data_IF_262070772948
#
_entry.id   IF_262070772948
#
_cell.length_a   1.000
_cell.length_b   1.000
_cell.length_c   1.000
_cell.angle_alpha   90.00
_cell.angle_beta   90.00
_cell.angle_gamma   90.00
#
_symmetry.space_group_name_H-M   'P 1'
#
loop_
_entity.id
_entity.type
_entity.pdbx_description
1 polymer ?
#
# COMPACT_ATOMS: atom_id res chain seq x y z
N UNK A 1 25.78 -7.43 10.74
CA UNK A 1 24.83 -6.69 11.57
C UNK A 1 25.77 -5.28 11.59
N UNK A 2 24.90 -4.25 12.04
CA UNK A 2 24.91 -2.77 12.30
C UNK A 2 26.49 -3.10 13.36
N UNK A 3 27.21 -1.97 12.42
CA UNK A 3 28.94 -1.40 12.67
C UNK A 3 29.87 -2.40 12.67
N UNK A 4 29.40 -3.92 11.61
CA UNK A 4 30.44 -4.89 11.14
C UNK A 4 31.28 -4.43 10.10
N UNK A 5 32.22 -4.62 9.65
CA UNK A 5 33.06 -4.27 8.36
C UNK A 5 32.75 -6.23 7.91
N UNK A 6 32.85 -6.70 6.87
CA UNK A 6 32.94 -7.79 6.14
C UNK A 6 34.52 -7.00 5.33
N UNK A 7 35.87 -7.80 5.77
CA UNK A 7 36.94 -8.03 4.60
C UNK A 7 37.03 -9.24 4.06
N UNK A 8 37.28 -9.18 3.08
CA UNK A 8 37.83 -10.25 1.90
C UNK A 8 39.04 -9.93 1.65
N UNK A 9 40.31 -10.78 1.90
CA UNK A 9 41.40 -11.02 1.12
C UNK A 9 41.11 -11.63 0.18
N UNK A 10 43.10 -11.23 -1.26
CA UNK A 10 43.19 -11.54 -2.01
C UNK A 10 42.71 -13.49 -2.49
N UNK A 11 42.81 -13.96 -1.34
CA UNK A 11 42.74 -15.47 -1.19
C UNK A 11 41.10 -15.83 -1.35
N UNK A 12 40.34 -15.15 -0.97
CA UNK A 12 39.03 -14.79 -0.49
C UNK A 12 38.66 -15.50 0.61
N UNK A 13 39.77 -15.41 1.49
CA UNK A 13 39.08 -15.71 3.02
C UNK A 13 38.39 -14.42 3.48
N UNK A 14 37.41 -14.72 4.04
CA UNK A 14 36.63 -13.72 4.38
C UNK A 14 36.45 -13.46 6.02
N UNK A 15 36.67 -12.05 6.80
CA UNK A 15 36.38 -12.41 8.33
C UNK A 15 34.85 -10.85 8.52
N UNK A 16 34.66 -10.91 9.80
CA UNK A 16 33.64 -9.84 10.05
C UNK A 16 34.36 -9.24 11.25
N UNK A 17 34.54 -8.23 10.86
CA UNK A 17 35.16 -7.40 12.25
C UNK A 17 33.80 -6.23 12.71
N UNK A 18 34.08 -5.97 13.86
CA UNK A 18 33.15 -4.69 14.66
C UNK A 18 34.31 -3.38 14.64
N UNK A 19 33.55 -2.69 13.91
CA UNK A 19 34.18 -1.38 13.79
C UNK A 19 33.78 -0.28 14.22
N UNK A 20 32.95 -0.37 14.47
CA UNK A 20 31.87 0.80 15.72
C UNK A 20 30.98 -0.11 16.40
N UNK A 21 30.71 0.36 17.52
CA UNK A 21 29.94 0.04 18.85
C UNK A 21 28.29 0.28 18.29
N UNK A 22 27.36 -0.79 18.29
CA UNK A 22 26.67 -0.83 17.74
C UNK A 22 25.67 -0.03 18.66
N UNK A 23 24.71 0.93 18.21
CA UNK A 23 23.63 1.93 19.12
C UNK A 23 22.55 0.64 19.42
N UNK A 24 21.42 1.81 19.83
CA UNK A 24 20.31 1.21 20.00
C UNK A 24 19.39 0.95 18.39
N UNK A 25 18.88 -0.23 18.66
CA UNK A 25 18.07 -0.88 17.13
C UNK A 25 17.11 -0.09 17.00
N UNK A 26 17.12 0.36 15.56
CA UNK A 26 16.04 1.11 15.31
C UNK A 26 15.98 0.49 13.77
N UNK A 27 14.64 -0.36 13.83
CA UNK A 27 14.35 -0.92 12.65
C UNK A 27 13.28 0.13 11.82
N UNK A 28 13.78 0.23 10.34
CA UNK A 28 12.75 0.65 9.82
C UNK A 28 11.90 -0.57 9.00
N UNK A 29 10.19 -0.79 8.90
CA UNK A 29 9.02 -1.53 8.69
C UNK A 29 9.45 -1.53 7.39
N UNK A 30 9.98 -0.31 6.59
CA UNK A 30 9.42 -0.26 5.24
C UNK A 30 11.00 -1.04 4.74
N UNK A 31 12.06 -1.27 5.02
CA UNK A 31 13.23 -2.15 4.87
C UNK A 31 12.56 -3.28 4.51
N UNK A 32 11.40 -3.87 5.34
CA UNK A 32 10.82 -5.38 5.06
C UNK A 32 10.01 -5.52 4.22
N UNK A 33 8.74 -4.44 4.23
CA UNK A 33 7.88 -3.87 3.13
C UNK A 33 8.55 -4.21 1.67
N UNK A 34 9.02 -3.43 1.15
CA UNK A 34 9.95 -2.90 -0.08
C UNK A 34 11.67 -2.79 -0.45
N UNK A 35 12.24 -2.77 0.61
CA UNK A 35 13.67 -2.94 -0.19
C UNK A 35 13.86 -4.59 0.33
N UNK A 36 13.58 -5.01 1.39
CA UNK A 36 14.74 -6.13 1.17
C UNK A 36 14.02 -7.56 -0.03
N UNK A 37 15.30 -8.49 0.16
CA UNK A 37 14.44 -9.43 -1.18
C UNK A 37 13.27 -9.85 -1.17
N UNK A 38 12.26 -10.13 -1.55
CA UNK A 38 11.25 -10.63 -1.44
C UNK A 38 11.52 -12.59 -1.64
N UNK A 39 12.29 -12.86 -2.29
CA UNK A 39 13.17 -14.49 -1.76
C UNK A 39 13.48 -14.89 -0.81
N UNK A 40 14.37 -14.23 0.31
CA UNK A 40 14.10 -14.36 1.66
C UNK A 40 12.87 -14.84 2.13
N UNK A 41 12.98 -15.87 2.74
CA UNK A 41 11.89 -16.66 3.52
C UNK A 41 11.28 -15.86 4.75
N UNK A 42 11.85 -15.18 5.27
CA UNK A 42 11.24 -14.20 6.69
C UNK A 42 10.30 -13.03 5.67
N UNK A 43 10.85 -12.30 5.23
CA UNK A 43 10.43 -11.31 4.36
C UNK A 43 9.41 -11.66 3.82
N UNK A 44 9.47 -12.79 3.11
CA UNK A 44 8.16 -13.66 2.12
C UNK A 44 7.02 -13.93 2.75
N UNK A 45 7.43 -14.37 3.88
CA UNK A 45 5.98 -15.03 4.71
C UNK A 45 5.56 -13.78 5.77
N UNK A 46 6.53 -12.31 6.31
CA UNK A 46 6.07 -11.23 6.23
C UNK A 46 5.27 -10.47 5.66
N UNK A 47 5.26 -10.33 4.09
CA UNK A 47 4.45 -9.91 3.05
C UNK A 47 3.05 -10.52 2.85
N UNK A 48 2.99 -12.48 3.34
CA UNK A 48 2.07 -12.99 2.84
C UNK A 48 1.19 -12.54 4.13
N UNK A 49 1.36 -12.45 5.65
CA UNK A 49 0.76 -11.83 6.78
C UNK A 49 -0.23 -10.64 6.40
N UNK A 50 0.72 -9.70 5.99
CA UNK A 50 0.69 -8.66 6.06
C UNK A 50 -0.97 -8.82 5.21
N UNK A 51 -0.61 -9.18 4.15
CA UNK A 51 -1.82 -9.40 2.97
C UNK A 51 -2.67 -10.01 3.66
N UNK A 52 -2.86 -11.00 4.54
CA UNK A 52 -3.77 -11.85 5.22
C UNK A 52 -4.54 -10.55 6.25
N UNK A 53 -4.04 -9.61 6.95
CA UNK A 53 -4.49 -8.91 7.81
C UNK A 53 -5.29 -7.65 7.23
N UNK A 54 -5.22 -7.50 6.28
CA UNK A 54 -6.07 -6.98 4.88
C UNK A 54 -7.45 -7.37 4.62
N UNK A 55 -7.59 -8.60 5.11
CA UNK A 55 -9.21 -8.97 4.34
C UNK A 55 -10.28 -7.96 5.22
N UNK A 56 -10.46 -7.58 6.50
CA UNK A 56 -11.43 -7.65 7.09
C UNK A 56 -11.74 -5.63 7.10
N UNK A 57 -10.38 -5.27 6.85
CA UNK A 57 -10.94 -3.52 6.03
C UNK A 57 -11.19 -3.65 4.43
N UNK A 58 -10.82 -4.53 4.16
CA UNK A 58 -11.01 -4.79 2.41
C UNK A 58 -12.34 -5.33 2.52
N UNK A 59 -12.92 -6.37 3.00
CA UNK A 59 -14.48 -6.48 3.02
C UNK A 59 -15.52 -5.17 4.02
N UNK A 60 -14.88 -4.63 4.67
CA UNK A 60 -15.68 -3.58 5.05
C UNK A 60 -15.67 -2.67 3.32
N UNK A 61 -14.93 -1.95 3.12
CA UNK A 61 -14.57 -1.35 1.92
C UNK A 61 -15.39 -1.64 0.75
N UNK A 62 -15.74 -3.03 0.54
CA UNK A 62 -16.79 -3.50 -0.49
C UNK A 62 -18.30 -4.03 0.12
N UNK A 63 -18.47 -3.55 1.40
CA UNK A 63 -19.43 -3.90 2.07
C UNK A 63 -20.05 -5.28 2.38
N UNK A 64 -18.76 -6.49 1.95
CA UNK A 64 -19.14 -7.78 2.45
C UNK A 64 -19.44 -8.42 0.83
N UNK A 65 -19.86 -7.82 -0.07
CA UNK A 65 -19.97 -7.73 -1.41
C UNK A 65 -18.89 -8.46 -2.53
N UNK A 66 -18.03 -9.80 -1.91
CA UNK A 66 -17.34 -10.52 -2.60
C UNK A 66 -17.58 -11.46 -3.80
N UNK A 67 -18.86 -11.26 -4.07
CA UNK A 67 -19.27 -11.90 -5.15
C UNK A 67 -19.20 -11.32 -6.12
N UNK A 68 -19.50 -9.54 -5.94
CA UNK A 68 -19.72 -8.57 -7.43
C UNK A 68 -18.00 -8.29 -6.81
N UNK A 69 -16.84 -8.56 -6.51
CA UNK A 69 -15.70 -8.29 -6.44
C UNK A 69 -14.37 -8.89 -6.74
N UNK A 70 -13.91 -8.13 -8.14
CA UNK A 70 -12.58 -8.57 -8.34
C UNK A 70 -11.63 -8.35 -7.73
N UNK A 71 -10.67 -9.21 -7.63
CA UNK A 71 -9.05 -8.93 -6.68
C UNK A 71 -8.00 -8.99 -7.94
N UNK A 72 -7.16 -7.99 -7.42
CA UNK A 72 -5.95 -7.63 -8.34
C UNK A 72 -4.84 -6.99 -7.51
N UNK A 73 -3.35 -6.87 -8.30
CA UNK A 73 -2.65 -6.14 -7.50
C UNK A 73 -1.86 -5.38 -8.60
N UNK A 74 -0.87 -4.43 -8.45
CA UNK A 74 -0.40 -3.56 -8.59
C UNK A 74 1.19 -4.84 -9.27
N UNK A 75 1.63 -5.24 -10.21
CA UNK A 75 3.30 -5.55 -10.33
C UNK A 75 4.18 -4.22 -9.71
N UNK A 76 5.42 -5.37 -8.84
CA UNK A 76 5.55 -6.35 -8.84
C UNK A 76 5.95 -6.27 -7.31
N UNK A 77 6.15 -5.49 -6.41
CA UNK A 77 6.29 -5.48 -5.00
C UNK A 77 5.10 -6.51 -4.25
N UNK A 78 4.04 -5.73 -5.09
CA UNK A 78 2.73 -6.48 -3.78
C UNK A 78 2.45 -7.40 -4.17
N UNK A 79 2.47 -8.43 -5.11
CA UNK A 79 2.62 -9.64 -5.76
C UNK A 79 2.25 -10.89 -4.46
N UNK A 80 3.36 -10.69 -3.45
CA UNK A 80 3.49 -11.64 -2.09
C UNK A 80 2.43 -10.93 -1.75
N UNK A 81 1.83 -10.18 -0.93
CA UNK A 81 0.80 -9.74 -0.15
C UNK A 81 -0.50 -9.52 -0.37
N UNK A 82 -0.18 -9.82 -2.15
CA UNK A 82 -2.06 -10.84 -2.82
C UNK A 82 -1.97 -11.94 -2.67
N UNK A 83 -0.88 -12.80 -2.96
CA UNK A 83 -0.96 -14.40 -2.41
C UNK A 83 -1.85 -14.27 -0.68
N UNK A 84 -1.03 -13.59 0.00
CA UNK A 84 -1.46 -13.67 1.34
C UNK A 84 -2.85 -13.32 1.55
N UNK A 85 -3.41 -11.95 0.37
CA UNK A 85 -5.12 -11.42 1.25
C UNK A 85 -5.53 -13.35 0.43
N UNK A 86 -4.94 -13.07 -0.69
CA UNK A 86 -5.87 -14.24 -1.07
C UNK A 86 -6.11 -15.82 -0.11
N UNK A 87 -4.93 -16.23 0.39
CA UNK A 87 -4.92 -16.95 1.33
C UNK A 87 -5.99 -16.60 2.84
N UNK A 88 -6.12 -15.24 2.89
CA UNK A 88 -6.96 -14.81 4.00
C UNK A 88 -8.63 -14.91 3.45
N UNK A 89 -9.09 -14.32 2.04
CA UNK A 89 -10.29 -15.02 1.77
C UNK A 89 -10.78 -16.16 1.69
N UNK A 90 -9.94 -17.29 0.89
CA UNK A 90 -9.98 -18.52 1.65
C UNK A 90 -10.55 -18.83 2.92
N UNK A 91 -9.75 -18.56 4.35
CA UNK A 91 -9.92 -19.06 5.40
C UNK A 91 -11.62 -18.33 5.15
N UNK A 92 -12.03 -17.03 5.21
CA UNK A 92 -13.23 -16.25 5.45
C UNK A 92 -14.46 -17.04 4.82
N UNK A 93 -13.83 -17.43 3.31
CA UNK A 93 -14.74 -17.94 2.39
C UNK A 93 -15.25 -19.54 3.51
N UNK A 94 -14.22 -20.31 3.80
CA UNK A 94 -14.19 -21.43 4.79
C UNK A 94 -15.25 -20.97 5.50
N UNK A 95 -15.29 -20.60 6.36
CA UNK A 95 -15.86 -20.39 7.92
C UNK A 95 -17.54 -19.77 7.14
N UNK A 96 -17.44 -18.91 6.21
CA UNK A 96 -19.19 -18.55 5.40
C UNK A 96 -19.63 -19.61 4.87
N UNK A 97 -19.09 -20.80 4.11
CA UNK A 97 -19.69 -22.12 4.04
C UNK A 97 -19.93 -22.70 4.81
N UNK A 98 -19.15 -23.11 5.82
CA UNK A 98 -19.34 -23.89 7.31
C UNK A 98 -21.36 -22.92 7.60
N UNK A 99 -20.87 -21.89 8.07
CA UNK A 99 -22.03 -21.22 8.56
C UNK A 99 -23.23 -21.34 7.72
N UNK A 100 -23.03 -21.29 6.24
CA UNK A 100 -24.37 -21.29 5.73
C UNK A 100 -25.04 -23.26 5.37
N UNK A 101 -23.95 -24.40 5.62
CA UNK A 101 -24.01 -25.65 5.50
C UNK A 101 -25.01 -25.85 6.85
N UNK A 102 -24.74 -25.18 7.93
CA UNK A 102 -25.10 -25.60 9.53
C UNK A 102 -26.68 -24.62 9.33
N UNK A 103 -26.52 -23.42 8.86
CA UNK A 103 -27.83 -22.85 8.69
C UNK A 103 -28.79 -23.45 8.03
N UNK A 104 -29.12 -24.57 7.07
CA UNK A 104 -30.03 -25.16 6.23
C UNK A 104 -30.69 -26.07 7.03
N UNK A 105 -30.54 -26.50 8.67
CA UNK A 105 -31.22 -27.14 9.46
C UNK A 105 -31.50 -28.46 8.90
N UNK A 106 -31.21 -28.70 8.30
CA UNK A 106 -31.68 -30.32 7.17
C UNK A 106 -30.04 -30.86 6.75
N UNK A 107 -30.31 -32.25 6.22
CA UNK A 107 -29.11 -32.76 5.41
C UNK A 107 -29.19 -31.97 4.08
N UNK A 108 -27.96 -31.09 3.37
CA UNK A 108 -27.96 -30.84 2.15
C UNK A 108 -28.09 -31.78 1.37
N UNK A 109 -28.72 -31.08 0.24
CA UNK A 109 -29.11 -31.87 -1.35
C UNK A 109 -27.78 -31.58 -2.08
N UNK A 110 -27.47 -32.06 -2.70
CA UNK A 110 -26.04 -32.44 -3.61
C UNK A 110 -26.20 -30.67 -4.15
N UNK A 111 -27.45 -29.98 -4.69
CA UNK A 111 -27.35 -29.21 -5.84
C UNK A 111 -26.75 -27.64 -4.17
N UNK A 112 -27.10 -27.91 -3.00
CA UNK A 112 -27.05 -27.31 -1.96
C UNK A 112 -25.80 -27.19 -1.95
N UNK A 113 -25.11 -28.43 -2.07
CA UNK A 113 -22.98 -28.56 -1.34
C UNK A 113 -22.58 -27.91 -2.73
N UNK A 114 -23.02 -27.72 -4.09
CA UNK A 114 -22.36 -27.94 -5.25
C UNK A 114 -22.26 -26.10 -5.53
N UNK A 115 -23.26 -25.73 -5.05
CA UNK A 115 -23.53 -23.79 -4.83
C UNK A 115 -22.64 -23.53 -3.88
N UNK A 116 -22.56 -24.07 -2.37
CA UNK A 116 -22.12 -22.95 -1.28
C UNK A 116 -20.74 -23.84 -1.81
N UNK A 117 -20.36 -25.05 -1.74
CA UNK A 117 -18.92 -25.30 -1.94
C UNK A 117 -18.11 -24.46 -3.37
N UNK A 118 -19.35 -24.04 -4.42
CA UNK A 118 -18.30 -23.36 -5.70
C UNK A 118 -18.30 -22.08 -5.16
N UNK A 119 -18.73 -21.17 -3.91
CA UNK A 119 -18.22 -20.18 -3.77
C UNK A 119 -16.81 -19.56 -3.90
N UNK A 120 -16.30 -19.35 -4.62
CA UNK A 120 -15.01 -18.82 -4.30
C UNK A 120 -14.44 -17.01 -4.83
N UNK A 121 -13.19 -16.66 -4.34
CA UNK A 121 -13.21 -15.12 -5.09
C UNK A 121 -12.57 -14.84 -6.68
N UNK A 122 -12.68 -14.24 -6.86
CA UNK A 122 -12.69 -13.13 -8.73
C UNK A 122 -11.31 -13.15 -8.18
N UNK A 123 -10.07 -13.79 -8.94
CA UNK A 123 -8.93 -13.11 -8.48
C UNK A 123 -8.42 -12.92 -10.29
N UNK A 124 -8.11 -11.62 -10.69
CA UNK A 124 -7.83 -11.25 -12.02
C UNK A 124 -6.08 -10.41 -12.04
N UNK A 125 -5.68 -11.01 -13.20
CA UNK A 125 -4.30 -10.16 -13.01
C UNK A 125 -4.66 -8.85 -14.01
N UNK A 126 -5.25 -7.87 -13.42
CA UNK A 126 -5.90 -6.68 -13.77
C UNK A 126 -4.84 -5.32 -14.68
N UNK A 127 -4.12 -5.42 -14.04
CA UNK A 127 -2.81 -4.63 -14.48
C UNK A 127 -1.55 -5.29 -13.80
N UNK A 128 -1.16 -4.89 -16.11
CA UNK A 128 -0.09 -5.84 -16.28
C UNK A 128 0.92 -4.34 -16.64
N UNK A 129 2.26 -4.71 -15.86
CA UNK A 129 3.62 -3.87 -16.49
C UNK A 129 3.77 -4.53 -17.53
N UNK A 130 4.39 -3.40 -18.65
CA UNK A 130 4.95 -4.18 -19.82
C UNK A 130 6.52 -3.91 -19.20
N UNK A 131 6.98 -4.50 -19.57
CA UNK A 131 9.08 -4.76 -19.36
C UNK A 131 8.94 -4.04 -20.27
N UNK A 132 8.74 -4.49 -21.58
CA UNK A 132 9.48 -3.66 -22.98
C UNK A 132 10.04 -2.35 -22.64
N UNK A 133 9.06 -1.48 -22.05
CA UNK A 133 8.95 0.18 -21.56
C UNK A 133 10.02 0.15 -20.39
N UNK A 134 11.44 0.11 -20.93
CA UNK A 134 12.71 0.86 -20.20
C UNK A 134 12.45 2.20 -20.15
N UNK A 135 11.70 3.38 -18.62
CA UNK A 135 11.62 4.36 -18.58
C UNK A 135 12.90 4.89 -18.49
N UNK A 136 14.34 4.16 -18.50
CA UNK A 136 15.36 4.89 -18.46
C UNK A 136 16.10 5.36 -19.75
N UNK A 137 15.42 5.07 -20.86
CA UNK A 137 15.95 5.39 -21.93
C UNK A 137 15.50 6.94 -22.71
N UNK A 138 14.62 7.49 -22.19
CA UNK A 138 13.89 8.64 -22.18
C UNK A 138 14.67 9.71 -21.47
N UNK A 139 15.13 11.30 -22.10
CA UNK A 139 15.13 12.18 -21.32
C UNK A 139 14.27 13.24 -21.22
N UNK A 140 14.26 13.64 -20.06
CA UNK A 140 12.86 14.96 -20.15
C UNK A 140 11.78 14.62 -19.70
N UNK A 141 11.10 15.72 -19.90
CA UNK A 141 9.00 15.72 -20.08
C UNK A 141 8.80 14.43 -20.34
N UNK A 142 9.41 13.80 -21.68
CA UNK A 142 8.89 12.43 -22.10
C UNK A 142 8.97 11.04 -20.92
N UNK A 143 9.22 11.52 -19.53
CA UNK A 143 8.84 10.23 -18.38
C UNK A 143 7.74 10.56 -18.01
N UNK A 144 6.53 11.78 -17.82
CA UNK A 144 5.38 11.70 -17.67
C UNK A 144 4.66 11.07 -18.59
N UNK A 145 4.47 11.22 -19.92
CA UNK A 145 4.56 10.33 -20.94
C UNK A 145 4.31 9.12 -20.74
N UNK A 146 5.59 8.43 -20.60
CA UNK A 146 5.95 7.23 -20.56
C UNK A 146 5.40 6.69 -19.43
N UNK A 147 5.10 7.58 -18.05
CA UNK A 147 4.38 6.78 -16.97
C UNK A 147 3.29 6.55 -17.46
N UNK A 148 2.09 7.00 -18.14
CA UNK A 148 0.99 6.78 -18.52
C UNK A 148 0.58 5.27 -18.91
N UNK A 149 2.50 4.86 -20.15
CA UNK A 149 2.06 3.45 -20.80
C UNK A 149 2.62 2.51 -20.30
N UNK A 150 3.44 2.86 -19.28
CA UNK A 150 4.07 1.79 -18.30
C UNK A 150 3.20 0.25 -18.14
N UNK A 151 1.67 0.44 -17.76
CA UNK A 151 0.78 -0.31 -17.06
C UNK A 151 -0.26 -0.58 -18.45
N UNK A 152 -0.76 -1.47 -18.60
CA UNK A 152 -2.00 -2.40 -19.31
C UNK A 152 -2.62 -2.59 -18.43
N UNK A 153 -4.07 -2.75 -19.01
CA UNK A 153 -5.15 -3.51 -18.47
C UNK A 153 -5.77 -4.59 -19.41
N UNK A 154 -5.98 -5.55 -18.73
CA UNK A 154 -6.65 -7.03 -19.18
C UNK A 154 -8.37 -6.96 -19.10
N UNK A 155 -8.73 -6.19 -20.43
CA UNK A 155 -10.23 -6.50 -20.76
C UNK A 155 -11.19 -7.46 -20.18
N UNK A 156 -12.34 -7.01 -20.02
CA UNK A 156 -13.46 -8.29 -19.51
C UNK A 156 -12.78 -8.96 -18.39
N UNK A 157 -12.04 -8.36 -17.48
CA UNK A 157 -11.70 -9.06 -15.74
C UNK A 157 -12.97 -8.91 -14.95
N UNK A 158 -13.74 -7.78 -15.35
CA UNK A 158 -14.76 -7.54 -14.63
C UNK A 158 -16.32 -7.24 -15.03
N UNK A 159 -17.36 -6.98 -14.75
CA UNK A 159 -18.84 -6.56 -15.01
C UNK A 159 -18.79 -5.21 -14.64
N UNK A 160 -18.76 -4.46 -16.13
CA UNK A 160 -18.84 -3.00 -15.76
C UNK A 160 -19.94 -2.58 -15.14
N UNK A 161 -19.93 -1.19 -14.31
CA UNK A 161 -20.99 -0.88 -13.61
C UNK A 161 -21.76 -1.75 -12.43
N UNK A 162 -20.68 -3.05 -12.30
CA UNK A 162 -21.41 -4.19 -11.21
C UNK A 162 -20.37 -4.05 -10.16
N UNK A 163 -19.76 -4.58 -10.33
CA UNK A 163 -17.87 -4.94 -9.98
C UNK A 163 -17.27 -3.96 -9.27
N UNK A 164 -16.93 -4.26 -7.77
CA UNK A 164 -15.91 -3.42 -7.52
C UNK A 164 -14.59 -4.07 -7.96
N UNK A 165 -14.04 -3.11 -7.85
CA UNK A 165 -12.13 -3.61 -8.49
C UNK A 165 -11.66 -3.07 -6.90
N UNK A 166 -10.66 -4.16 -6.08
CA UNK A 166 -10.04 -4.24 -5.27
C UNK A 166 -8.40 -4.51 -6.17
N UNK A 167 -7.54 -3.54 -5.48
CA UNK A 167 -6.48 -3.62 -6.25
C UNK A 167 -4.84 -3.40 -5.02
N UNK A 168 -4.36 -4.17 -4.67
CA UNK A 168 -3.09 -4.06 -3.80
C UNK A 168 -2.12 -3.82 -4.20
N UNK A 169 -1.14 -2.69 -3.59
CA UNK A 169 0.11 -1.85 -3.84
C UNK A 169 0.78 -2.04 -3.12
N UNK A 170 1.90 -2.35 -2.57
CA UNK A 170 3.52 -2.34 -1.47
C UNK A 170 3.21 -1.38 -0.41
N UNK A 171 2.96 0.15 -1.44
CA UNK A 171 2.72 1.36 -0.21
C UNK A 171 2.18 2.38 -1.62
N UNK A 172 2.20 3.61 -0.54
CA UNK A 172 1.48 4.73 -1.21
C UNK A 172 2.19 5.90 -0.76
N UNK A 173 3.41 6.08 -1.44
CA UNK A 173 3.91 7.11 -0.95
C UNK A 173 3.99 8.49 -1.84
N UNK A 174 3.92 8.94 -2.94
CA UNK A 174 4.05 10.00 -3.61
C UNK A 174 2.38 10.46 -4.56
N UNK A 175 1.72 9.36 -4.88
CA UNK A 175 0.78 8.94 -5.13
C UNK A 175 0.87 9.11 -6.80
N UNK A 176 1.77 9.66 -7.48
CA UNK A 176 1.76 10.71 -8.60
C UNK A 176 1.69 8.38 -9.80
N UNK A 177 2.34 7.65 -9.46
CA UNK A 177 2.04 6.88 -10.18
C UNK A 177 0.53 6.54 -10.39
N UNK A 178 -0.23 6.10 -9.14
CA UNK A 178 -1.53 6.15 -9.01
C UNK A 178 -2.30 6.96 -9.75
N UNK A 179 -2.31 8.26 -9.80
CA UNK A 179 -2.78 9.59 -9.99
C UNK A 179 -2.73 9.54 -11.81
N UNK A 180 -1.85 9.43 -12.42
CA UNK A 180 -1.08 9.79 -13.25
C UNK A 180 -1.85 8.42 -14.50
N UNK A 181 -1.46 7.27 -13.85
CA UNK A 181 -1.58 5.92 -15.19
C UNK A 181 -2.79 5.12 -14.46
N UNK A 182 -2.24 4.75 -12.97
CA UNK A 182 -3.28 3.24 -12.30
C UNK A 182 -4.69 3.57 -12.23
N UNK A 183 -5.17 4.72 -11.64
CA UNK A 183 -6.70 4.73 -11.77
C UNK A 183 -7.19 5.26 -12.97
N UNK A 184 -6.44 6.28 -14.00
CA UNK A 184 -7.00 6.37 -15.37
C UNK A 184 -7.51 4.96 -15.98
N UNK A 185 -6.57 4.28 -16.10
CA UNK A 185 -6.34 2.66 -16.61
C UNK A 185 -7.53 2.10 -16.00
N UNK A 186 -7.89 1.74 -14.84
CA UNK A 186 -8.54 1.10 -14.34
C UNK A 186 -10.08 1.54 -14.02
N UNK A 187 -10.09 2.96 -14.35
CA UNK A 187 -11.61 3.73 -14.53
C UNK A 187 -12.13 2.81 -16.01
N UNK A 188 -11.30 3.10 -17.28
CA UNK A 188 -11.43 1.92 -18.25
C UNK A 188 -12.43 1.10 -18.42
N UNK A 189 -12.66 0.14 -17.25
CA UNK A 189 -13.15 -1.52 -17.05
C UNK A 189 -14.70 -0.43 -16.54
N UNK A 190 -14.54 0.31 -16.30
CA UNK A 190 -16.15 0.93 -15.48
C UNK A 190 -16.34 0.65 -14.21
N UNK A 191 -15.12 -0.01 -13.42
CA UNK A 191 -15.80 -0.69 -12.22
C UNK A 191 -16.82 0.48 -11.22
N UNK A 192 -17.26 -0.94 -10.48
CA UNK A 192 -18.26 0.56 -9.67
C UNK A 192 -17.62 1.50 -8.46
N UNK A 193 -16.56 0.84 -7.69
CA UNK A 193 -15.46 1.01 -6.70
C UNK A 193 -14.68 0.71 -7.76
N UNK A 194 -13.36 1.08 -6.94
CA UNK A 194 -11.85 1.08 -7.06
C UNK A 194 -11.64 1.12 -6.03
N UNK A 195 -11.34 0.04 -4.84
CA UNK A 195 -10.92 -0.16 -3.88
C UNK A 195 -9.12 -0.19 -3.80
N UNK A 196 -8.53 1.03 -3.61
CA UNK A 196 -6.70 0.67 -3.70
C UNK A 196 -6.17 0.27 -2.02
N UNK A 197 -5.66 -0.67 -2.11
CA UNK A 197 -5.20 -1.36 -0.72
C UNK A 197 -3.36 -1.58 -0.96
N UNK A 198 -3.37 -0.50 0.68
CA UNK A 198 -1.76 -0.31 0.68
C UNK A 198 -1.12 -1.21 1.74
N UNK A 199 -0.59 -2.64 1.51
CA UNK A 199 -0.20 -3.55 2.48
C UNK A 199 0.71 -2.82 3.70
N UNK A 200 1.37 -1.49 3.62
CA UNK A 200 1.75 -0.73 4.30
C UNK A 200 0.92 0.07 4.86
N UNK A 201 0.92 0.76 6.28
CA UNK A 201 0.47 1.68 6.72
C UNK A 201 1.08 3.25 6.02
N UNK A 202 -0.04 4.46 5.81
CA UNK A 202 0.27 5.72 6.03
C UNK A 202 2.08 6.13 5.91
N UNK A 203 2.54 6.12 4.50
CA UNK A 203 4.25 6.60 4.72
C UNK A 203 3.96 8.33 5.08
N UNK A 204 4.31 8.82 6.28
CA UNK A 204 3.88 10.43 6.63
C UNK A 204 5.93 10.23 6.84
N UNK A 205 6.80 9.63 7.12
CA UNK A 205 7.95 10.14 7.33
C UNK A 205 8.96 9.32 6.50
N UNK A 206 10.07 10.63 6.26
CA UNK A 206 11.12 9.65 5.28
C UNK A 206 11.40 8.57 5.97
N UNK A 207 12.04 7.82 5.24
CA UNK A 207 12.99 6.54 5.83
C UNK A 207 14.19 6.65 6.00
N UNK A 208 14.65 5.83 6.69
CA UNK A 208 16.11 6.05 7.74
C UNK A 208 17.46 5.98 6.29
N UNK A 209 17.39 5.28 5.23
CA UNK A 209 17.95 5.20 4.14
C UNK A 209 18.12 6.84 3.16
N UNK A 210 17.14 7.40 2.89
CA UNK A 210 16.96 8.94 2.19
C UNK A 210 17.06 8.77 0.77
N UNK A 211 17.03 7.04 0.65
CA UNK A 211 17.28 7.15 -1.38
C UNK A 211 15.95 7.70 -1.63
N UNK A 212 14.81 6.88 -1.86
CA UNK A 212 13.27 7.54 -2.18
C UNK A 212 12.69 8.00 -1.89
N UNK A 213 12.70 8.18 -0.22
CA UNK A 213 11.88 8.69 0.31
C UNK A 213 12.38 9.90 1.58
N UNK A 214 13.21 10.61 0.87
CA UNK A 214 14.17 11.64 1.50
C UNK A 214 12.98 13.46 1.79
N UNK A 215 12.36 13.69 1.31
CA UNK A 215 11.29 14.47 1.16
C UNK A 215 9.83 14.79 1.26
N UNK A 216 9.76 15.30 2.86
CA UNK A 216 8.18 15.29 2.97
C UNK A 216 7.00 15.92 1.95
N UNK A 217 7.26 17.09 1.53
CA UNK A 217 6.68 17.46 0.69
C UNK A 217 6.44 16.80 -0.49
N UNK A 218 6.94 15.58 -0.93
CA UNK A 218 6.11 14.64 -2.22
C UNK A 218 5.48 13.36 -1.65
N UNK A 219 5.37 13.51 0.06
CA UNK A 219 4.53 12.20 0.21
C UNK A 219 3.23 12.90 0.43
N UNK A 220 2.48 11.89 -0.34
CA UNK A 220 0.96 12.45 -0.64
C UNK A 220 0.11 12.67 1.00
N UNK A 221 0.17 12.03 1.95
CA UNK A 221 0.24 12.22 3.13
C UNK A 221 0.17 13.51 3.94
N UNK A 222 1.49 13.93 3.93
CA UNK A 222 1.93 14.83 4.27
C UNK A 222 1.48 16.41 3.76
N UNK A 223 1.15 16.04 1.90
CA UNK A 223 0.26 16.97 1.08
C UNK A 223 -1.10 17.10 1.72
N UNK A 224 -1.63 16.11 2.08
CA UNK A 224 -3.56 15.65 2.15
C UNK A 224 -3.50 16.73 3.97
N UNK A 225 -2.56 16.45 4.74
CA UNK A 225 -2.60 16.78 5.95
C UNK A 225 -2.38 18.10 6.44
N UNK A 226 -1.58 18.64 5.27
CA UNK A 226 -1.31 19.99 4.74
C UNK A 226 -2.80 20.77 4.26
N UNK A 227 -3.06 20.36 3.22
CA UNK A 227 -4.07 20.79 2.70
C UNK A 227 -5.77 20.46 3.73
N UNK A 228 -5.81 19.87 4.46
CA UNK A 228 -6.80 19.75 5.46
C UNK A 228 -6.51 20.83 6.36
N UNK A 229 -5.11 21.08 7.04
CA UNK A 229 -5.13 22.16 7.76
C UNK A 229 -5.37 23.72 7.23
N UNK A 230 -5.07 23.56 6.25
CA UNK A 230 -5.45 25.25 5.55
C UNK A 230 -7.23 25.39 5.02
N UNK A 231 -7.65 23.59 4.95
CA UNK A 231 -9.27 23.87 4.71
C UNK A 231 -9.92 24.20 6.68
N UNK A 232 -9.53 23.55 7.41
CA UNK A 232 -10.14 23.81 8.43
C UNK A 232 -9.31 25.47 9.08
N UNK A 233 -8.42 26.47 8.56
CA UNK A 233 -8.29 27.56 8.96
C UNK A 233 -6.82 27.10 10.25
N UNK A 234 -6.12 26.14 10.22
CA UNK A 234 -5.26 25.66 10.88
C UNK A 234 -3.86 25.84 10.66
N UNK A 235 -3.21 26.75 10.16
CA UNK A 235 -2.23 27.30 9.65
C UNK A 235 -1.34 27.80 10.55
N UNK A 236 -1.92 27.82 11.70
CA UNK A 236 -0.84 27.69 13.27
C UNK A 236 -0.05 27.20 13.87
N UNK A 237 -0.69 25.66 13.62
CA UNK A 237 0.04 24.75 13.52
C UNK A 237 1.47 23.86 12.84
N UNK A 238 0.78 24.61 11.51
CA UNK A 238 2.28 24.62 10.19
C UNK A 238 3.21 25.38 10.82
N UNK A 239 3.16 26.80 11.14
CA UNK A 239 3.85 27.65 11.82
C UNK A 239 4.44 27.23 12.87
N UNK A 240 3.90 26.98 14.18
CA UNK A 240 4.08 26.45 15.16
C UNK A 240 5.43 24.55 14.78
N UNK A 241 5.02 23.91 14.54
CA UNK A 241 5.61 23.06 14.13
C UNK A 241 7.00 23.32 13.45
N UNK A 242 7.15 24.08 12.46
CA UNK A 242 8.18 24.61 11.79
C UNK A 242 9.11 25.71 12.94
N UNK A 243 8.54 26.42 13.37
CA UNK A 243 9.42 27.51 14.33
C UNK A 243 10.04 26.25 15.48
N UNK A 244 9.10 25.29 16.00
CA UNK A 244 9.86 23.73 17.01
C UNK A 244 10.99 23.44 16.25
N UNK A 245 10.44 22.89 14.83
CA UNK A 245 11.37 21.71 14.23
C UNK A 245 12.98 22.63 14.19
N UNK A 246 12.63 23.91 13.98
CA UNK A 246 13.97 25.27 13.19
C UNK A 246 14.64 25.50 15.06
N UNK A 247 14.00 25.55 15.55
CA UNK A 247 14.74 25.99 16.93
C UNK A 247 15.40 24.72 17.77
N UNK A 248 15.39 23.65 17.11
CA UNK A 248 16.47 22.50 17.62
C UNK A 248 17.39 22.07 16.94
N UNK A 249 17.43 22.97 15.27
CA UNK A 249 18.46 22.54 14.46
C UNK A 249 19.97 22.38 14.82
N UNK A 250 20.30 23.22 16.17
CA UNK A 250 21.70 22.79 16.60
C UNK A 250 21.94 21.80 17.72
N UNK A 251 20.74 21.44 18.30
CA UNK A 251 20.46 20.43 19.44
C UNK A 251 21.32 18.87 18.85
N UNK A 252 22.08 18.21 19.72
CA UNK A 252 22.62 17.05 19.49
C UNK A 252 21.10 16.14 18.83
N UNK A 253 21.16 15.10 18.31
CA UNK A 253 20.10 14.24 17.49
C UNK A 253 19.54 13.39 18.17
N UNK A 254 19.95 13.05 19.78
CA UNK A 254 19.41 12.43 20.83
C UNK A 254 18.21 13.28 21.31
N UNK A 255 18.63 13.91 21.59
CA UNK A 255 18.04 15.81 22.18
C UNK A 255 16.53 15.73 21.01
N UNK A 256 16.74 15.84 19.94
CA UNK A 256 15.76 16.23 18.81
C UNK A 256 14.22 15.26 19.07
N UNK A 257 13.26 16.61 19.10
CA UNK A 257 12.14 15.61 18.98
C UNK A 257 11.21 16.27 17.41
N UNK A 258 10.54 15.01 17.28
CA UNK A 258 9.65 14.95 15.87
C UNK A 258 8.70 16.10 16.23
N UNK A 259 8.38 17.49 15.85
CA UNK A 259 7.32 18.05 16.16
C UNK A 259 6.52 18.47 14.48
N UNK A 260 6.67 17.17 13.76
CA UNK A 260 6.08 17.07 12.49
C UNK A 260 4.84 16.48 12.84
N UNK A 261 4.64 15.72 13.67
CA UNK A 261 3.54 15.23 14.38
C UNK A 261 2.58 15.79 14.88
N UNK A 262 2.38 16.92 15.34
CA UNK A 262 1.69 17.97 15.29
C UNK A 262 0.65 18.29 14.24
N UNK A 263 1.57 18.42 12.66
CA UNK A 263 0.52 18.38 11.74
C UNK A 263 -0.50 17.30 11.18
N UNK A 264 -0.14 16.24 11.51
CA UNK A 264 -0.95 14.90 11.58
C UNK A 264 -1.89 14.81 12.53
N UNK A 265 -1.99 15.15 14.11
CA UNK A 265 -2.37 15.47 14.83
C UNK A 265 -3.59 15.48 15.19
N UNK A 266 -4.84 16.46 14.54
CA UNK A 266 -6.04 16.81 13.95
C UNK A 266 -6.49 16.14 13.36
N UNK A 267 -6.49 15.37 12.45
CA UNK A 267 -6.94 14.16 11.76
C UNK A 267 -6.94 12.82 12.21
N UNK A 268 -7.88 12.00 11.69
CA UNK A 268 -7.62 10.73 11.45
C UNK A 268 -7.23 10.13 10.14
N UNK A 269 -6.68 9.11 10.30
CA UNK A 269 -5.94 8.22 9.12
C UNK A 269 -7.15 8.30 7.98
N UNK A 270 -8.10 7.99 8.45
CA UNK A 270 -9.41 7.60 7.64
C UNK A 270 -9.71 9.25 6.57
N UNK A 271 -9.32 10.44 7.46
CA UNK A 271 -10.17 11.81 7.23
C UNK A 271 -8.66 12.29 5.96
N UNK A 272 -7.71 11.86 6.58
CA UNK A 272 -5.93 11.74 5.67
C UNK A 272 -6.15 10.74 4.48
N UNK A 273 -6.83 9.74 4.66
CA UNK A 273 -6.91 8.93 2.98
C UNK A 273 -7.91 9.47 2.29
N UNK A 274 -9.27 10.01 2.80
CA UNK A 274 -10.12 10.73 1.77
C UNK A 274 -9.86 12.05 1.26
N UNK A 275 -8.55 12.89 1.69
CA UNK A 275 -8.28 13.55 1.10
C UNK A 275 -6.95 13.59 0.42
N UNK A 276 -6.32 12.26 0.39
CA UNK A 276 -5.99 11.66 -0.31
C UNK A 276 -6.39 11.27 -1.77
N UNK A 277 -7.48 10.84 -1.62
CA UNK A 277 -8.66 10.28 -2.95
C UNK A 277 -8.92 11.54 -3.35
N UNK A 278 -9.15 12.16 -2.82
CA UNK A 278 -9.72 13.76 -3.47
C UNK A 278 -8.67 14.35 -4.30
N UNK A 279 -7.48 14.96 -3.77
CA UNK A 279 -6.33 14.93 -4.61
C UNK A 279 -5.82 13.79 -5.91
N UNK A 280 -6.10 12.64 -5.26
CA UNK A 280 -6.15 11.37 -6.84
C UNK A 280 -6.93 11.61 -7.94
N UNK A 281 -7.95 12.02 -7.16
CA UNK A 281 -9.19 12.10 -8.38
C UNK A 281 -9.83 13.23 -9.09
N UNK A 282 -9.07 14.86 -8.15
CA UNK A 282 -9.86 16.02 -8.58
C UNK A 282 -9.40 16.43 -9.63
N UNK A 283 -10.31 16.52 -10.97
CA UNK A 283 -10.02 17.23 -12.64
C UNK A 283 -9.66 15.83 -13.19
N UNK A 284 -9.43 14.67 -13.02
CA UNK A 284 -9.06 13.53 -13.57
C UNK A 284 -9.86 13.02 -14.85
N UNK A 285 -11.09 13.23 -14.57
CA UNK A 285 -12.23 12.73 -15.13
C UNK A 285 -12.46 11.21 -14.65
N UNK A 286 -12.67 10.86 -13.51
CA UNK A 286 -12.77 9.41 -12.67
C UNK A 286 -13.92 9.36 -12.55
N UNK A 287 -14.71 8.28 -13.40
CA UNK A 287 -16.35 7.88 -12.69
C UNK A 287 -16.34 6.84 -11.92
N UNK A 288 -15.26 6.06 -11.53
CA UNK A 288 -15.83 4.82 -10.73
C UNK A 288 -15.71 5.86 -8.82
N UNK A 289 -15.98 5.39 -7.51
CA UNK A 289 -16.10 5.77 -6.68
C UNK A 289 -14.58 4.93 -5.98
N UNK A 290 -13.60 5.89 -6.07
CA UNK A 290 -12.36 5.81 -5.25
C UNK A 290 -12.14 5.65 -4.03
N UNK A 291 -11.33 4.73 -3.05
CA UNK A 291 -11.27 4.34 -1.76
C UNK A 291 -9.63 3.73 -1.47
N UNK A 292 -9.34 4.36 -0.55
CA UNK A 292 -8.26 3.70 -0.31
C UNK A 292 -7.84 3.24 1.52
N UNK A 293 -7.16 1.69 1.18
CA UNK A 293 -7.70 1.04 2.48
C UNK A 293 -6.03 0.84 3.08
N UNK A 294 -5.31 1.54 4.24
CA UNK A 294 -3.91 1.15 4.39
C UNK A 294 -4.31 -0.11 5.67
N UNK A 295 -3.03 -0.80 5.76
CA UNK A 295 -2.82 -1.57 6.79
C UNK A 295 -2.86 -0.78 8.06
N UNK A 296 -3.21 -1.26 9.19
CA UNK A 296 -2.74 -0.37 9.77
C UNK A 296 -1.67 -1.04 11.21
N UNK A 297 -1.49 -0.16 12.08
CA UNK A 297 0.05 -0.04 12.92
C UNK A 297 0.15 -1.46 13.68
N UNK A 298 -1.01 -1.70 14.19
CA UNK A 298 -0.88 -3.29 14.79
C UNK A 298 -0.96 -4.19 13.76
N UNK A 299 -1.32 -4.21 12.62
CA UNK A 299 -1.27 -4.91 11.84
C UNK A 299 0.24 -5.44 11.24
N UNK A 300 0.81 -4.22 11.11
CA UNK A 300 2.61 -4.50 10.79
C UNK A 300 3.07 -4.98 11.95
N UNK A 301 2.80 -5.31 13.05
CA UNK A 301 3.31 -5.90 13.96
C UNK A 301 2.84 -6.96 14.82
#
# INVERSE_FOLDING_TARGET
>A
RPGQAVLVNKRGEMRVEQINQPKEEKQCTFERIYFSRGSDKDIYNERKELGRRLVDPILKAVNHDVEHTVFSYIPNTAEVAFYGMLDGFDTYLNHLKIKEIEALGHRPTRSELDRILSMRIRSEKVAIKDIKLRTFIAEGNSRNDLAAHVYDITYGSLVPYQDNLVIIDDSIVRGTTLKQSIIKILDRLHPKKIVIVSSSPQVRYPDYYGIDMAKMSEFIAFRAAMELLEDRGMRDVIERAYKKSKAQEHLPKEKMVNYVKEIYEPFTDEEISNKMVEMLTKGEGIHAKVEIVYQTLEGLH
#
